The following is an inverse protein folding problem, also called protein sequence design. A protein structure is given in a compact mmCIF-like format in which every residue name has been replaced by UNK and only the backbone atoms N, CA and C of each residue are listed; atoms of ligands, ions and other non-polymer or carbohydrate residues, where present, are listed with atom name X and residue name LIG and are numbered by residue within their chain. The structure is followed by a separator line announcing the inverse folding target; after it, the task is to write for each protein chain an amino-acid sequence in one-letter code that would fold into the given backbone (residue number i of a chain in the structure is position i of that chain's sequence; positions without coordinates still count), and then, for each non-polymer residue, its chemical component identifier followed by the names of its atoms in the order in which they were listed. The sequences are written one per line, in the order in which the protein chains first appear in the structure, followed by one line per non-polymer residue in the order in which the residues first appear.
data_IF_656164590447
#
_entry.id   IF_656164590447
#
_cell.length_a   1.000
_cell.length_b   1.000
_cell.length_c   1.000
_cell.angle_alpha   90.00
_cell.angle_beta   90.00
_cell.angle_gamma   90.00
#
_symmetry.space_group_name_H-M   'P 1'
#
loop_
_entity.id
_entity.type
_entity.pdbx_description
1 polymer ?
#
# COMPACT_ATOMS: atom_id res chain seq x y z
N UNK A 1 19.76 7.95 0.22
CA UNK A 1 18.99 7.27 0.04
C UNK A 1 17.85 8.08 0.10
N UNK A 2 17.99 9.01 1.56
CA UNK A 2 17.16 10.28 2.14
C UNK A 2 16.93 11.55 1.60
N UNK A 3 17.68 11.93 0.53
CA UNK A 3 17.88 13.23 -0.34
C UNK A 3 16.70 12.97 -1.56
N UNK A 4 16.94 11.51 -2.38
CA UNK A 4 16.04 11.38 -3.23
C UNK A 4 14.82 11.25 -3.16
N UNK A 5 14.09 11.21 -1.98
CA UNK A 5 12.27 11.63 -1.45
C UNK A 5 12.37 12.61 -1.41
N UNK A 6 13.28 13.55 -0.51
CA UNK A 6 13.12 14.90 0.38
C UNK A 6 13.01 15.62 -1.46
N UNK A 7 13.80 15.56 -2.18
CA UNK A 7 14.37 16.35 -4.05
C UNK A 7 12.88 15.63 -4.29
N UNK A 8 12.13 14.83 -4.61
CA UNK A 8 10.83 14.19 -5.39
C UNK A 8 9.77 14.74 -5.00
N UNK A 9 9.51 14.90 -3.40
CA UNK A 9 8.57 15.42 -2.45
C UNK A 9 8.85 16.79 -3.22
N UNK A 10 9.64 17.46 -2.72
CA UNK A 10 10.04 19.32 -3.17
C UNK A 10 9.50 19.43 -4.53
N UNK A 11 10.01 18.59 -5.34
CA UNK A 11 9.95 18.53 -7.23
C UNK A 11 8.59 19.08 -7.66
N UNK A 12 7.64 18.02 -6.75
CA UNK A 12 5.86 17.91 -6.64
C UNK A 12 5.70 19.17 -5.90
N UNK A 13 5.89 19.53 -5.16
CA UNK A 13 5.46 20.82 -4.41
C UNK A 13 5.59 21.79 -4.99
N UNK A 14 6.65 22.49 -5.62
CA UNK A 14 6.85 23.14 -6.48
C UNK A 14 6.04 23.34 -7.36
N UNK A 15 5.50 21.96 -8.55
CA UNK A 15 5.01 21.91 -9.49
C UNK A 15 3.71 22.47 -9.27
N UNK A 16 3.06 21.45 -8.59
CA UNK A 16 1.41 22.23 -8.04
C UNK A 16 1.52 23.27 -7.30
N UNK A 17 2.02 24.53 -6.67
CA UNK A 17 2.10 25.78 -5.87
C UNK A 17 0.96 26.67 -6.30
N UNK A 18 0.60 26.62 -7.74
CA UNK A 18 -0.31 27.49 -8.55
C UNK A 18 -1.59 27.03 -8.93
N UNK A 19 -1.74 25.82 -8.28
CA UNK A 19 -3.10 25.06 -8.58
C UNK A 19 -3.88 24.90 -7.54
N UNK A 20 -5.29 24.96 -7.67
CA UNK A 20 -6.11 24.88 -6.75
C UNK A 20 -6.23 23.63 -5.75
N UNK A 21 -6.49 24.19 -4.34
CA UNK A 21 -6.40 22.59 -4.06
C UNK A 21 -7.45 21.68 -3.64
N UNK A 22 -8.41 21.86 -4.37
CA UNK A 22 -9.51 21.33 -5.40
C UNK A 22 -8.86 20.30 -6.48
N UNK A 23 -8.15 21.02 -7.76
CA UNK A 23 -7.18 20.29 -8.41
C UNK A 23 -6.39 19.44 -7.70
N UNK A 24 -5.51 19.49 -7.01
CA UNK A 24 -4.89 18.74 -6.29
C UNK A 24 -5.22 17.26 -5.08
N UNK A 25 -6.34 17.71 -4.78
CA UNK A 25 -7.61 16.68 -4.24
C UNK A 25 -7.99 15.79 -5.21
N UNK A 26 -8.49 16.40 -6.27
CA UNK A 26 -8.89 16.12 -7.23
C UNK A 26 -8.03 14.65 -8.29
N UNK A 27 -7.27 15.23 -8.71
CA UNK A 27 -5.51 14.32 -8.71
C UNK A 27 -5.53 13.35 -8.18
N UNK A 28 -4.86 13.50 -6.84
CA UNK A 28 -4.68 12.52 -5.78
C UNK A 28 -6.01 11.12 -5.87
N UNK A 29 -6.63 11.75 -5.77
CA UNK A 29 -8.17 10.66 -5.78
C UNK A 29 -8.61 10.19 -7.08
N UNK A 30 -8.20 10.44 -8.17
CA UNK A 30 -8.25 9.68 -9.29
C UNK A 30 -7.07 9.11 -9.80
N UNK A 31 -5.70 9.66 -9.11
CA UNK A 31 -3.98 8.63 -9.06
C UNK A 31 -4.53 6.91 -8.44
N UNK A 32 -4.83 7.83 -7.34
CA UNK A 32 -5.21 6.60 -5.91
C UNK A 32 -6.52 5.33 -6.67
N UNK A 33 -7.54 5.81 -6.92
CA UNK A 33 -8.64 5.23 -7.50
C UNK A 33 -8.44 4.25 -8.61
N UNK A 34 -7.14 4.82 -9.81
CA UNK A 34 -6.89 4.14 -10.75
C UNK A 34 -5.43 2.82 -10.28
N UNK A 35 -4.77 3.13 -9.62
CA UNK A 35 -4.13 2.16 -8.67
C UNK A 35 -4.95 1.18 -8.05
N UNK A 36 -6.25 1.64 -6.97
CA UNK A 36 -6.81 0.84 -6.46
C UNK A 36 -7.39 -0.25 -7.44
N UNK A 37 -7.58 0.60 -9.03
CA UNK A 37 -8.48 -0.99 -9.71
C UNK A 37 -7.81 -1.37 -10.19
N UNK A 38 -6.71 -1.14 -10.53
CA UNK A 38 -5.09 -1.79 -10.56
C UNK A 38 -4.88 -2.89 -9.87
N UNK A 39 -4.58 -2.70 -9.13
CA UNK A 39 -4.07 -3.69 -7.26
C UNK A 39 -5.46 -4.75 -7.36
N UNK A 40 -6.65 -4.46 -6.93
CA UNK A 40 -7.83 -5.06 -7.57
C UNK A 40 -7.72 -5.93 -8.39
N UNK A 41 -7.20 -6.05 -9.80
CA UNK A 41 -7.37 -6.81 -10.81
C UNK A 41 -6.21 -7.86 -10.51
N UNK A 42 -5.05 -7.62 -10.21
CA UNK A 42 -3.78 -8.58 -10.17
C UNK A 42 -4.14 -9.21 -8.92
N UNK A 43 -4.80 -9.36 -7.91
CA UNK A 43 -5.03 -9.98 -6.93
C UNK A 43 -6.37 -10.79 -7.23
N UNK A 44 -7.28 -10.44 -7.81
CA UNK A 44 -7.77 -11.00 -8.45
C UNK A 44 -7.57 -12.77 -9.36
N UNK A 45 -6.34 -12.04 -10.56
CA UNK A 45 -5.77 -13.14 -11.43
C UNK A 45 -4.41 -13.95 -10.33
N UNK A 46 -4.11 -13.49 -9.34
CA UNK A 46 -3.18 -13.99 -8.48
C UNK A 46 -4.34 -15.35 -7.66
N UNK A 47 -5.57 -14.57 -7.32
CA UNK A 47 -6.83 -15.16 -6.41
C UNK A 47 -7.48 -16.78 -7.71
N UNK A 48 -7.45 -16.63 -8.67
CA UNK A 48 -7.33 -17.45 -9.71
C UNK A 48 -6.97 -18.83 -10.28
N UNK A 49 -5.35 -18.37 -9.73
CA UNK A 49 -4.39 -18.85 -10.71
C UNK A 49 -3.47 -20.15 -9.63
N UNK A 50 -4.11 -20.29 -8.65
CA UNK A 50 -4.02 -21.43 -7.34
C UNK A 50 -4.03 -21.09 -6.38
N UNK A 51 -5.03 -21.45 -5.60
CA UNK A 51 -5.73 -21.68 -4.23
C UNK A 51 -4.12 -22.59 -3.17
N UNK A 52 -3.13 -21.51 -2.57
CA UNK A 52 -2.57 -22.53 -1.80
C UNK A 52 -3.07 -21.32 -0.29
N UNK A 53 -3.44 -22.71 0.71
CA UNK A 53 -3.86 -22.75 2.13
C UNK A 53 -4.11 -20.93 2.40
N UNK A 54 -4.94 -20.13 2.29
CA UNK A 54 -5.06 -18.76 2.28
C UNK A 54 -5.96 -18.39 3.63
N UNK A 55 -6.73 -19.52 4.17
CA UNK A 55 -7.24 -18.99 5.34
C UNK A 55 -6.35 -19.46 6.72
N UNK A 56 -5.57 -18.31 8.09
CA UNK A 56 -4.78 -18.64 9.03
C UNK A 56 -5.94 -17.97 9.95
N UNK A 57 -5.43 -18.92 10.89
CA UNK A 57 -6.22 -18.64 12.60
C UNK A 57 -4.60 -18.18 13.39
N UNK A 58 -5.05 -16.55 13.76
CA UNK A 58 -3.91 -16.23 14.54
C UNK A 58 -4.11 -16.01 15.74
N UNK A 59 -3.77 -16.85 16.36
CA UNK A 59 -4.05 -16.55 18.00
C UNK A 59 -2.67 -15.15 18.82
N UNK A 60 -3.21 -14.12 19.15
CA UNK A 60 -2.16 -13.38 19.49
C UNK A 60 -2.25 -13.47 20.93
N UNK A 61 -1.39 -13.71 21.91
CA UNK A 61 -0.80 -13.60 23.48
C UNK A 61 -0.66 -12.15 24.06
N UNK A 62 -1.07 -11.78 25.16
CA UNK A 62 -1.01 -10.34 25.46
C UNK A 62 0.32 -9.62 25.14
N UNK A 63 0.01 -8.27 24.68
CA UNK A 63 1.26 -7.61 24.66
C UNK A 63 1.20 -6.96 25.62
N UNK A 64 2.51 -6.97 26.82
CA UNK A 64 2.11 -5.95 28.31
C UNK A 64 2.21 -4.61 27.53
N UNK A 65 2.28 -4.09 26.73
CA UNK A 65 2.34 -2.63 26.15
C UNK A 65 0.51 -2.71 25.70
N UNK A 66 -0.34 -3.20 25.16
CA UNK A 66 -1.19 -3.17 24.79
C UNK A 66 -2.19 -3.63 25.04
N UNK A 67 -3.45 -3.01 26.23
CA UNK A 67 -3.82 -3.32 27.16
C UNK A 67 -4.71 -4.63 27.22
N UNK A 68 -5.64 -5.08 26.01
CA UNK A 68 -6.33 -5.85 25.58
C UNK A 68 -6.57 -6.16 23.80
N UNK A 69 -5.46 -7.49 23.09
CA UNK A 69 -6.30 -8.24 21.95
C UNK A 69 -6.07 -9.61 22.05
N UNK A 70 -6.51 -10.48 23.14
CA UNK A 70 -6.95 -12.51 23.44
C UNK A 70 -7.73 -12.10 22.79
N UNK A 71 -7.40 -12.63 21.40
CA UNK A 71 -8.24 -13.17 19.65
C UNK A 71 -7.90 -14.26 19.02
N UNK A 72 -8.78 -14.77 18.24
CA UNK A 72 -8.34 -15.50 17.46
C UNK A 72 -8.14 -14.75 16.11
N UNK A 73 -7.30 -14.61 15.44
CA UNK A 73 -7.46 -13.41 14.20
C UNK A 73 -7.81 -14.64 12.72
N UNK A 74 -8.66 -14.44 12.21
CA UNK A 74 -8.94 -15.07 11.06
C UNK A 74 -8.33 -14.04 9.78
N UNK A 75 -7.24 -14.54 9.32
CA UNK A 75 -6.25 -14.10 8.06
C UNK A 75 -6.97 -14.92 6.89
N UNK A 76 -7.43 -13.94 6.03
CA UNK A 76 -7.34 -14.46 4.40
C UNK A 76 -6.38 -13.90 3.61
N UNK A 77 -5.44 -14.53 3.53
CA UNK A 77 -4.03 -13.98 2.62
C UNK A 77 -4.48 -13.55 1.28
N UNK A 78 -4.92 -14.51 0.61
CA UNK A 78 -6.04 -14.34 -1.08
C UNK A 78 -6.64 -13.02 -0.90
N UNK A 79 -7.48 -12.77 -0.11
CA UNK A 79 -8.04 -12.04 -0.23
C UNK A 79 -7.99 -10.57 0.75
N UNK A 80 -6.40 -10.63 1.53
CA UNK A 80 -5.84 -9.61 1.79
C UNK A 80 -6.68 -9.16 3.56
N UNK A 81 -7.25 -9.89 3.75
CA UNK A 81 -8.50 -9.72 4.72
C UNK A 81 -7.84 -10.28 6.03
N UNK A 82 -7.71 -9.83 6.78
CA UNK A 82 -7.67 -10.18 8.50
C UNK A 82 -9.00 -9.41 9.43
N UNK A 83 -9.45 -10.10 10.15
CA UNK A 83 -10.72 -9.80 11.72
C UNK A 83 -10.03 -8.20 12.13
N UNK A 84 -8.69 -7.89 12.05
CA UNK A 84 -7.98 -7.07 12.87
C UNK A 84 -8.76 -5.62 12.18
N UNK A 85 -9.66 -5.17 11.24
CA UNK A 85 -9.51 -4.26 9.86
C UNK A 85 -8.33 -3.70 9.66
N UNK A 86 -7.21 -3.74 10.44
CA UNK A 86 -6.36 -2.50 9.95
C UNK A 86 -5.67 -3.15 8.16
N UNK A 87 -5.32 -4.25 7.99
CA UNK A 87 -5.18 -4.94 6.69
C UNK A 87 -6.09 -4.14 5.67
N UNK A 88 -7.45 -3.88 5.90
CA UNK A 88 -8.50 -3.58 4.90
C UNK A 88 -8.07 -1.90 5.02
N UNK A 89 -7.85 -0.70 5.82
CA UNK A 89 -7.81 0.65 6.64
C UNK A 89 -6.58 1.10 5.73
N UNK A 90 -5.67 0.11 5.86
CA UNK A 90 -4.22 1.00 5.76
C UNK A 90 -3.32 0.49 4.74
N UNK A 91 -4.20 -0.41 3.76
CA UNK A 91 -3.53 -1.29 3.16
C UNK A 91 -2.35 -2.00 3.04
N UNK A 92 -1.52 -1.82 4.36
CA UNK A 92 -0.20 -2.31 4.63
C UNK A 92 -0.34 -3.88 5.60
N UNK A 93 0.64 -3.99 5.56
CA UNK A 93 0.53 -5.67 5.96
C UNK A 93 0.01 -5.68 7.93
N UNK A 94 -0.64 -6.30 8.40
CA UNK A 94 -0.56 -6.07 9.66
C UNK A 94 0.05 -7.33 10.40
N UNK A 95 0.56 -6.90 11.86
CA UNK A 95 1.00 -7.97 12.43
C UNK A 95 1.19 -9.81 12.26
N UNK A 96 -0.34 -9.54 12.16
CA UNK A 96 -1.13 -11.26 12.15
C UNK A 96 -0.85 -11.43 10.46
N UNK A 97 -0.84 -10.76 9.24
CA UNK A 97 -0.66 -11.63 8.06
C UNK A 97 1.03 -11.75 8.17
N UNK A 98 1.82 -11.15 8.65
CA UNK A 98 3.31 -10.99 8.83
C UNK A 98 3.62 -12.31 9.43
N UNK A 99 2.52 -12.56 10.27
CA UNK A 99 3.04 -13.87 11.08
C UNK A 99 2.61 -15.06 10.35
N UNK A 100 0.97 -14.95 9.66
CA UNK A 100 0.87 -16.28 8.71
C UNK A 100 1.59 -16.47 7.94
N UNK A 101 2.37 -15.72 6.84
CA UNK A 101 3.05 -15.59 6.21
C UNK A 101 4.65 -16.61 6.49
N UNK A 102 5.18 -16.13 7.39
CA UNK A 102 6.40 -16.73 8.36
C UNK A 102 5.86 -18.38 8.71
N UNK A 103 4.91 -18.58 8.97
CA UNK A 103 4.23 -19.96 9.45
C UNK A 103 4.10 -20.72 8.26
N UNK A 104 3.75 -20.16 7.17
CA UNK A 104 3.21 -21.09 5.90
C UNK A 104 4.15 -20.86 4.56
N UNK A 105 5.50 -20.48 5.52
CA UNK A 105 6.83 -20.64 4.81
C UNK A 105 6.56 -19.99 3.37
N UNK A 106 5.45 -19.08 3.21
CA UNK A 106 4.98 -18.22 2.02
C UNK A 106 5.81 -16.65 2.28
N UNK A 107 6.24 -16.32 0.59
CA UNK A 107 6.92 -15.06 -0.10
C UNK A 107 5.75 -13.82 0.91
N UNK A 108 5.54 -13.60 2.12
CA UNK A 108 5.02 -12.41 2.64
C UNK A 108 5.31 -11.23 1.65
N UNK A 109 6.21 -11.43 0.41
CA UNK A 109 6.89 -10.29 -0.38
C UNK A 109 5.40 -9.74 -1.19
N UNK A 110 5.19 -11.10 -1.82
CA UNK A 110 4.16 -10.66 -2.92
C UNK A 110 2.62 -9.92 -2.42
N UNK A 111 2.22 -10.42 -1.31
CA UNK A 111 1.53 -9.26 -0.99
C UNK A 111 1.59 -7.90 -0.36
N UNK A 112 2.30 -7.09 -0.88
CA UNK A 112 2.72 -5.97 -1.01
C UNK A 112 1.60 -5.26 -1.29
N UNK A 113 0.86 -4.53 -1.28
CA UNK A 113 -0.61 -3.70 -1.74
C UNK A 113 0.35 -3.09 -3.18
N UNK A 114 -0.21 -3.04 -4.57
CA UNK A 114 0.78 -2.63 -5.35
C UNK A 114 0.62 -0.66 -5.42
N UNK A 115 -0.31 -0.37 -5.08
CA UNK A 115 -0.01 0.79 -4.38
C UNK A 115 0.77 1.75 -3.92
N UNK A 116 1.91 0.72 -3.03
CA UNK A 116 2.70 1.08 -1.87
C UNK A 116 3.87 0.73 -2.72
N UNK A 117 3.94 0.39 -4.14
CA UNK A 117 5.68 0.39 -4.80
C UNK A 117 6.11 1.62 -5.27
N UNK A 118 7.69 1.73 -5.15
CA UNK A 118 7.91 2.98 -5.93
C UNK A 118 7.09 3.07 -6.87
N UNK A 119 7.33 2.13 -7.95
CA UNK A 119 7.30 2.19 -9.21
C UNK A 119 5.55 2.26 -8.87
N UNK A 120 4.62 2.26 -8.57
CA UNK A 120 3.60 2.67 -8.81
C UNK A 120 2.94 4.30 -8.02
N UNK A 121 4.08 5.15 -7.28
CA UNK A 121 3.68 6.13 -6.31
C UNK A 121 4.88 6.74 -7.73
N UNK A 122 5.61 6.82 -7.97
CA UNK A 122 6.14 7.24 -9.41
C UNK A 122 5.23 7.63 -10.66
N UNK A 123 4.52 6.78 -10.96
CA UNK A 123 3.74 6.33 -11.80
C UNK A 123 2.20 7.30 -11.40
N UNK A 124 1.91 7.45 -10.58
CA UNK A 124 1.34 8.27 -9.85
C UNK A 124 1.53 9.48 -10.47
N UNK A 125 2.71 9.75 -10.74
CA UNK A 125 3.25 11.71 -11.23
C UNK A 125 3.84 11.63 -12.56
N UNK A 126 3.79 10.77 -13.20
CA UNK A 126 4.16 10.46 -14.88
C UNK A 126 3.42 11.64 -15.47
N UNK A 127 3.88 12.10 -16.32
CA UNK A 127 3.42 13.64 -17.10
C UNK A 127 2.79 14.69 -16.19
N UNK A 128 2.39 14.60 -14.88
CA UNK A 128 2.15 15.42 -14.28
C UNK A 128 3.23 16.48 -14.12
N UNK A 129 4.37 15.96 -14.24
CA UNK A 129 5.79 17.20 -13.84
C UNK A 129 6.70 17.14 -15.53
N UNK A 130 5.85 18.17 -15.75
CA UNK A 130 7.12 18.69 -16.93
C UNK A 130 8.44 19.45 -16.67
N UNK A 131 9.47 18.82 -17.12
CA UNK A 131 10.93 20.19 -16.49
C UNK A 131 10.55 21.37 -16.23
N UNK A 132 10.99 22.02 -15.55
CA UNK A 132 10.90 23.81 -15.80
C UNK A 132 12.49 23.48 -16.16
N UNK A 133 12.85 24.00 -17.18
CA UNK A 133 14.26 24.76 -17.73
C UNK A 133 14.74 25.39 -16.43
N UNK A 134 16.15 25.43 -15.68
CA UNK A 134 16.70 26.00 -15.44
C UNK A 134 17.11 27.34 -15.81
N UNK A 135 16.05 28.45 -15.70
CA UNK A 135 16.66 29.89 -16.21
C UNK A 135 17.61 29.87 -15.64
N UNK A 136 19.16 29.84 -16.14
CA UNK A 136 20.03 30.62 -14.61
C UNK A 136 20.31 31.72 -14.65
N UNK A 137 20.07 31.97 -13.14
CA UNK A 137 20.38 33.35 -12.22
C UNK A 137 22.12 33.25 -12.77
#
# INVERSE_FOLDING_TARGET
MITNVIESINSVLIKTRNLPISALVKSTYIGYNALFNQSGREVALMITYGQVYTQFLVQQTINPREVLLTGNFRIRVDERWCDCDKFQKIHVRCSHVVAACKHAHHECKNYKHHAYTLESVSNMYIGLFRGLCNEAY
#
